data_IF_623559007402
#
_entry.id   IF_623559007402
#
_cell.length_a   1.000
_cell.length_b   1.000
_cell.length_c   1.000
_cell.angle_alpha   90.00
_cell.angle_beta   90.00
_cell.angle_gamma   90.00
#
_symmetry.space_group_name_H-M   'P 1'
#
loop_
_entity.id
_entity.type
_entity.pdbx_description
1 polymer ?
#
# COMPACT_ATOMS: atom_id res chain seq x y z
N UNK A 1 -18.84 11.93 -10.65
CA UNK A 1 -19.20 12.02 -9.22
C UNK A 1 -20.37 13.57 -9.00
N UNK A 2 -19.84 14.65 -9.54
CA UNK A 2 -21.06 16.41 -9.45
C UNK A 2 -22.14 15.51 -9.87
N UNK A 3 -22.46 14.95 -10.87
CA UNK A 3 -23.56 14.69 -11.19
C UNK A 3 -24.57 14.09 -10.67
N UNK A 4 -23.62 13.03 -9.39
CA UNK A 4 -24.79 11.91 -8.55
C UNK A 4 -25.06 12.51 -7.24
N UNK A 5 -23.90 13.28 -6.64
CA UNK A 5 -24.18 14.36 -5.60
C UNK A 5 -24.89 15.57 -5.64
N UNK A 6 -24.92 16.06 -6.95
CA UNK A 6 -24.54 17.89 -7.01
C UNK A 6 -24.21 18.68 -6.14
N UNK A 7 -23.86 19.64 -5.83
CA UNK A 7 -23.48 20.46 -4.66
C UNK A 7 -22.98 19.76 -3.45
N UNK A 8 -23.89 18.81 -2.52
CA UNK A 8 -23.66 18.59 -1.45
C UNK A 8 -22.70 17.28 -1.72
N UNK A 9 -21.62 17.38 -2.27
CA UNK A 9 -20.14 16.69 -2.83
C UNK A 9 -19.13 17.65 -1.65
N UNK A 10 -19.67 18.87 -1.76
CA UNK A 10 -18.92 20.03 -1.45
C UNK A 10 -19.15 20.35 -0.19
N UNK A 11 -20.12 19.73 0.52
CA UNK A 11 -20.47 19.56 2.27
C UNK A 11 -19.54 18.40 2.52
N UNK A 12 -19.68 17.36 2.09
CA UNK A 12 -18.88 16.23 2.42
C UNK A 12 -17.41 16.37 2.07
N UNK A 13 -16.67 17.02 1.16
CA UNK A 13 -15.44 16.93 1.18
C UNK A 13 -14.83 17.89 2.56
N UNK A 14 -15.74 19.41 2.73
CA UNK A 14 -15.51 20.15 4.01
C UNK A 14 -15.99 19.69 5.36
N UNK A 15 -16.70 18.49 5.39
CA UNK A 15 -17.13 17.44 6.51
C UNK A 15 -15.78 16.47 6.49
N UNK A 16 -15.48 15.30 5.40
CA UNK A 16 -14.24 14.85 5.54
C UNK A 16 -13.09 15.23 5.68
N UNK A 17 -12.39 16.60 5.59
CA UNK A 17 -11.49 17.55 5.54
C UNK A 17 -11.18 18.35 7.13
N UNK A 18 -12.48 18.63 7.53
CA UNK A 18 -12.48 18.71 9.37
C UNK A 18 -12.01 17.45 9.89
N UNK A 19 -12.25 16.25 9.74
CA UNK A 19 -12.49 15.18 10.51
C UNK A 19 -10.87 14.85 10.58
N UNK A 20 -10.34 14.69 8.95
CA UNK A 20 -9.34 14.50 8.93
C UNK A 20 -8.04 15.87 9.57
N UNK A 21 -8.29 16.89 9.69
CA UNK A 21 -7.61 17.52 9.93
C UNK A 21 -7.42 17.52 11.37
N UNK A 22 -8.85 17.14 12.32
CA UNK A 22 -8.80 16.85 13.76
C UNK A 22 -8.05 15.82 14.14
N UNK A 23 -8.14 14.78 13.26
CA UNK A 23 -7.25 13.55 13.76
C UNK A 23 -6.13 13.20 13.87
N UNK A 24 -5.02 14.04 12.87
CA UNK A 24 -3.90 14.85 12.23
C UNK A 24 -3.39 15.56 13.62
N UNK A 25 -4.41 16.76 14.29
CA UNK A 25 -3.69 17.89 15.04
C UNK A 25 -3.59 18.96 14.08
N UNK A 26 -4.07 19.18 13.27
CA UNK A 26 -3.65 20.10 11.75
C UNK A 26 -5.14 21.30 12.56
N UNK A 27 -4.27 22.16 13.09
CA UNK A 27 -5.25 23.50 13.62
C UNK A 27 -5.84 24.69 12.31
N UNK A 28 -5.13 24.44 11.09
CA UNK A 28 -5.30 25.50 10.13
C UNK A 28 -5.37 25.00 9.05
N UNK A 29 -6.32 25.18 7.77
CA UNK A 29 -5.99 24.97 6.29
C UNK A 29 -4.60 25.09 5.66
N UNK A 30 -4.31 26.25 6.37
CA UNK A 30 -2.59 26.40 5.34
C UNK A 30 -1.60 25.42 5.89
N UNK A 31 -1.53 24.93 6.66
CA UNK A 31 -0.90 24.33 7.04
C UNK A 31 -0.70 22.66 6.20
N UNK A 32 -2.02 22.52 5.42
CA UNK A 32 -1.82 21.52 4.90
C UNK A 32 -0.83 21.47 3.30
N UNK A 33 -1.40 22.63 3.03
CA UNK A 33 -0.84 23.53 1.28
C UNK A 33 0.52 23.04 1.43
N UNK A 34 1.04 22.68 0.43
CA UNK A 34 2.42 22.33 0.22
C UNK A 34 2.83 21.14 1.12
N UNK A 35 2.42 20.83 1.63
CA UNK A 35 2.70 19.83 3.31
C UNK A 35 3.55 18.29 2.36
N UNK A 36 2.52 18.13 1.38
CA UNK A 36 3.69 17.16 0.47
C UNK A 36 4.83 17.32 -0.65
N UNK A 37 4.75 18.62 -0.80
CA UNK A 37 6.11 18.93 -1.94
C UNK A 37 7.50 18.64 -1.82
N UNK A 38 8.06 18.88 -0.11
CA UNK A 38 9.39 18.05 0.26
C UNK A 38 9.32 16.72 -0.25
N UNK A 39 8.51 16.13 -0.06
CA UNK A 39 8.33 14.13 -0.51
C UNK A 39 8.12 13.82 -1.78
N UNK A 40 8.02 14.91 -3.07
CA UNK A 40 7.87 14.86 -4.22
C UNK A 40 9.00 14.46 -4.87
N UNK A 41 9.35 13.35 -5.43
CA UNK A 41 11.23 13.58 -5.90
C UNK A 41 10.97 13.10 -7.37
N UNK A 42 11.74 13.67 -8.25
CA UNK A 42 11.59 13.20 -9.72
C UNK A 42 11.91 11.58 -9.87
N UNK A 43 11.62 10.54 -11.09
CA UNK A 43 11.27 9.61 -10.86
C UNK A 43 12.72 8.49 -10.63
N UNK A 44 14.55 9.67 -11.17
CA UNK A 44 15.18 9.16 -11.64
C UNK A 44 15.98 9.26 -10.11
N UNK A 45 15.53 10.08 -8.69
CA UNK A 45 15.77 10.12 -7.89
C UNK A 45 15.31 9.36 -6.97
N UNK A 46 14.09 8.08 -7.49
CA UNK A 46 13.61 7.18 -6.52
C UNK A 46 14.44 6.14 -6.33
N UNK A 47 14.78 5.45 -5.16
CA UNK A 47 15.29 4.50 -4.83
C UNK A 47 14.95 3.05 -5.22
N UNK A 48 15.38 2.58 -6.07
CA UNK A 48 14.97 1.39 -6.69
C UNK A 48 16.02 0.39 -6.11
N UNK A 49 16.73 0.11 -5.12
CA UNK A 49 18.11 -0.58 -5.56
C UNK A 49 17.02 -2.37 -4.51
N UNK A 50 15.66 -1.56 -3.75
CA UNK A 50 15.39 -2.84 -3.14
C UNK A 50 13.77 -2.78 -3.33
N UNK A 51 12.94 -4.37 -2.52
CA UNK A 51 11.45 -4.36 -2.88
C UNK A 51 11.15 -4.46 -1.58
N UNK A 52 9.80 -4.37 -1.25
CA UNK A 52 9.31 -4.51 0.08
C UNK A 52 8.57 -5.72 -0.36
N UNK A 53 8.63 -6.70 0.60
CA UNK A 53 7.62 -8.24 0.26
C UNK A 53 6.64 -7.97 1.43
N UNK A 54 5.33 -8.34 0.36
CA UNK A 54 3.98 -8.47 1.55
C UNK A 54 4.30 -9.43 2.96
N UNK A 55 4.22 -9.61 3.64
CA UNK A 55 3.78 -10.72 4.81
C UNK A 55 2.45 -11.05 4.99
N UNK A 56 1.94 -11.90 4.74
CA UNK A 56 0.54 -13.15 5.16
C UNK A 56 0.30 -13.19 6.22
N UNK A 57 -0.52 -12.88 7.15
CA UNK A 57 -0.94 -14.30 8.57
C UNK A 57 -1.52 -14.70 7.82
N UNK A 58 -1.65 -16.07 8.07
CA UNK A 58 -2.14 -17.46 7.84
C UNK A 58 -3.08 -17.42 8.59
N UNK A 59 -2.80 -17.44 9.79
CA UNK A 59 -4.44 -17.57 10.79
C UNK A 59 -5.42 -15.98 10.73
N UNK A 60 -5.13 -15.20 10.66
CA UNK A 60 -6.10 -14.33 9.96
C UNK A 60 -6.80 -14.19 8.64
N UNK A 61 -5.57 -15.15 7.68
CA UNK A 61 -6.77 -15.43 6.41
C UNK A 61 -8.03 -15.76 6.06
N UNK A 62 -8.60 -15.47 5.48
CA UNK A 62 -10.44 -15.97 5.35
C UNK A 62 -9.88 -16.78 4.02
N UNK A 63 -9.08 -17.27 3.15
CA UNK A 63 -8.95 -17.85 2.33
C UNK A 63 -9.86 -17.68 1.09
N UNK A 64 -9.81 -16.16 1.04
CA UNK A 64 -10.70 -16.04 -0.40
C UNK A 64 -10.38 -15.74 -1.91
N UNK A 65 -8.81 -15.90 -1.59
CA UNK A 65 -8.06 -15.81 -3.13
C UNK A 65 -8.15 -14.61 -3.66
N UNK A 66 -8.05 -13.25 -3.25
CA UNK A 66 -8.23 -12.52 -3.89
C UNK A 66 -7.30 -11.71 -4.17
N UNK A 67 -6.19 -11.59 -3.46
CA UNK A 67 -5.05 -11.60 -3.69
C UNK A 67 -4.31 -12.43 -4.42
N UNK A 68 -4.58 -13.01 -4.53
CA UNK A 68 -3.99 -14.91 -5.77
C UNK A 68 -4.42 -13.83 -6.90
N UNK A 69 -5.65 -13.67 -7.33
CA UNK A 69 -6.40 -13.37 -8.79
C UNK A 69 -5.54 -11.81 -9.20
N UNK A 70 -5.99 -10.94 -8.08
CA UNK A 70 -5.36 -9.50 -8.28
C UNK A 70 -3.84 -9.65 -8.62
N UNK A 71 -3.07 -10.53 -8.50
CA UNK A 71 -1.49 -10.77 -8.52
C UNK A 71 -1.57 -11.36 -9.95
N UNK A 72 -2.19 -12.29 -10.28
CA UNK A 72 -2.51 -13.07 -11.71
C UNK A 72 -2.95 -12.04 -12.19
N UNK A 73 -3.90 -11.13 -12.26
CA UNK A 73 -4.23 -10.04 -13.57
C UNK A 73 -3.52 -9.24 -13.82
N UNK A 74 -2.50 -8.61 -12.31
CA UNK A 74 -1.81 -7.49 -12.10
C UNK A 74 -0.14 -7.90 -13.36
N UNK A 75 -0.20 -9.55 -13.93
CA UNK A 75 0.53 -9.26 -14.32
C UNK A 75 2.06 -10.26 -13.64
N UNK A 76 2.32 -10.07 -12.94
CA UNK A 76 3.49 -10.20 -11.82
C UNK A 76 3.30 -11.54 -11.81
N UNK A 77 2.09 -12.93 -10.97
CA UNK A 77 1.87 -14.15 -11.33
C UNK A 77 2.89 -14.55 -9.99
N UNK A 78 2.60 -13.96 -8.71
CA UNK A 78 4.08 -14.11 -7.66
C UNK A 78 3.29 -14.35 -6.68
N UNK A 79 2.12 -14.97 -6.70
CA UNK A 79 1.41 -15.62 -5.60
C UNK A 79 0.63 -17.00 -6.31
N UNK A 80 1.09 -18.11 -5.67
CA UNK A 80 0.76 -19.44 -5.94
C UNK A 80 -0.86 -19.90 -4.80
N UNK A 81 -1.60 -20.50 -5.66
CA UNK A 81 -2.88 -20.86 -4.57
C UNK A 81 -2.48 -22.23 -3.96
N UNK A 82 -2.61 -22.49 -3.04
CA UNK A 82 -2.76 -23.44 -2.52
C UNK A 82 -4.76 -23.49 -2.11
N UNK A 83 -4.83 -24.98 -3.02
CA UNK A 83 -5.88 -25.17 -2.52
C UNK A 83 -6.72 -25.99 -1.90
N UNK A 84 -6.34 -27.25 -1.41
CA UNK A 84 -6.56 -27.93 -0.35
C UNK A 84 -6.16 -26.95 1.09
N UNK A 85 -5.37 -26.51 1.15
CA UNK A 85 -5.35 -25.21 2.62
C UNK A 85 -6.12 -24.26 2.17
N UNK A 86 -6.30 -23.55 0.70
CA UNK A 86 -7.21 -22.25 0.79
C UNK A 86 -5.77 -21.39 0.99
N UNK A 87 -4.74 -21.26 0.51
CA UNK A 87 -3.87 -20.26 1.60
C UNK A 87 -3.02 -19.72 0.23
N UNK A 88 -2.64 -18.61 0.46
CA UNK A 88 -1.35 -17.89 -0.78
C UNK A 88 -0.41 -17.98 -0.20
N UNK A 89 0.29 -18.63 -1.13
CA UNK A 89 1.88 -18.79 -1.55
C UNK A 89 2.71 -17.53 -2.23
N UNK A 90 3.81 -17.07 -1.52
CA UNK A 90 4.37 -15.73 -1.79
C UNK A 90 5.43 -16.37 -2.63
N UNK A 91 6.32 -16.15 -3.83
CA UNK A 91 6.78 -16.14 -4.67
C UNK A 91 7.79 -14.82 -5.02
N UNK A 92 8.83 -15.11 -3.45
CA UNK A 92 9.57 -14.08 -3.63
C UNK A 92 10.59 -13.46 -4.42
N UNK A 93 11.05 -14.13 -5.62
CA UNK A 93 11.63 -13.83 -7.05
C UNK A 93 10.79 -13.40 -7.64
N UNK A 94 9.50 -14.06 -8.14
CA UNK A 94 8.84 -13.01 -8.96
C UNK A 94 7.60 -11.49 -8.02
N UNK A 95 8.13 -11.62 -7.21
CA UNK A 95 7.31 -10.46 -6.57
C UNK A 95 8.44 -9.17 -6.69
N UNK A 96 7.42 -7.85 -7.01
CA UNK A 96 8.05 -7.03 -7.27
C UNK A 96 7.51 -5.60 -6.27
N UNK A 97 6.81 -6.17 -4.80
CA UNK A 97 6.90 -5.55 -3.99
C UNK A 97 5.68 -4.42 -4.22
N UNK A 98 4.70 -4.43 -5.12
CA UNK A 98 3.48 -4.02 -5.66
C UNK A 98 2.49 -3.35 -4.48
N UNK A 99 2.43 -4.53 -3.80
CA UNK A 99 1.56 -4.74 -2.86
C UNK A 99 -0.28 -4.26 -2.61
N UNK A 100 -0.69 -4.66 -4.67
CA UNK A 100 -2.06 -5.08 -4.78
C UNK A 100 -2.74 -5.87 -3.91
N UNK A 101 -1.74 -7.12 -3.73
CA UNK A 101 -2.58 -8.24 -2.66
C UNK A 101 -3.01 -7.03 -1.06
N UNK A 102 -2.55 -6.69 -0.59
CA UNK A 102 -2.66 -5.86 0.44
C UNK A 102 -3.92 -4.93 0.18
N UNK A 103 -3.90 -4.02 -0.60
CA UNK A 103 -5.37 -3.00 -0.51
C UNK A 103 -6.26 -3.96 -1.75
N UNK A 104 -6.12 -5.23 -1.90
CA UNK A 104 -7.36 -5.92 -2.06
C UNK A 104 -7.97 -6.89 -0.85
N UNK A 105 -7.26 -6.85 -0.02
CA UNK A 105 -7.55 -7.85 0.83
C UNK A 105 -8.65 -7.12 1.79
N UNK A 106 -9.78 -8.20 2.06
CA UNK A 106 -10.64 -7.94 2.99
C UNK A 106 -10.60 -7.71 4.33
N UNK A 107 -9.90 -8.53 4.91
CA UNK A 107 -9.41 -8.63 6.44
C UNK A 107 -8.11 -7.76 6.78
N UNK A 108 -8.42 -6.61 7.65
CA UNK A 108 -7.36 -5.79 8.04
C UNK A 108 -6.43 -6.44 8.57
N UNK A 109 -5.45 -6.23 8.11
CA UNK A 109 -3.64 -6.47 8.92
C UNK A 109 -3.64 -8.41 8.68
N UNK A 110 -4.10 -8.68 7.46
CA UNK A 110 -3.67 -9.95 7.20
C UNK A 110 -2.83 -9.95 6.15
N UNK A 111 -2.30 -8.92 5.52
CA UNK A 111 -1.09 -8.62 4.66
C UNK A 111 -0.83 -7.47 5.15
N UNK A 112 0.50 -7.28 5.51
CA UNK A 112 0.84 -6.49 5.84
C UNK A 112 2.07 -6.11 5.21
N UNK A 113 2.74 -4.89 4.70
CA UNK A 113 4.31 -4.71 4.88
C UNK A 113 5.04 -5.33 5.17
N UNK A 114 6.02 -5.99 4.79
CA UNK A 114 7.19 -7.15 5.34
C UNK A 114 8.26 -7.06 5.63
N UNK A 115 9.28 -7.94 4.65
CA UNK A 115 10.38 -7.98 4.61
C UNK A 115 11.16 -7.27 3.23
N UNK A 116 12.17 -5.99 3.81
CA UNK A 116 12.75 -5.17 2.86
C UNK A 116 13.78 -6.59 2.01
N UNK A 117 14.12 -6.23 0.71
CA UNK A 117 14.99 -7.61 -0.17
C UNK A 117 15.52 -6.80 -1.01
N UNK A 118 16.90 -6.49 -0.80
CA UNK A 118 17.93 -5.43 -1.87
C UNK A 118 18.03 -6.56 -2.85
N UNK A 119 17.87 -6.04 -4.25
CA UNK A 119 18.08 -6.12 -5.68
C UNK A 119 19.37 -7.12 -5.80
N UNK A 120 19.23 -8.19 -6.42
CA UNK A 120 21.15 -8.17 -6.75
C UNK A 120 22.14 -7.68 -7.76
N UNK A 121 22.92 -7.20 -7.45
CA UNK A 121 23.95 -6.47 -7.70
C UNK A 121 23.91 -5.10 -7.09
N UNK A 122 22.82 -4.39 -6.50
CA UNK A 122 23.44 -3.54 -5.47
C UNK A 122 23.85 -3.33 -4.28
N UNK A 123 24.56 -2.47 -4.08
CA UNK A 123 24.99 -2.33 -2.14
C UNK A 123 23.96 -2.10 -1.11
N UNK A 124 24.14 -2.76 0.01
CA UNK A 124 23.24 -2.45 0.92
C UNK A 124 23.83 -0.91 1.29
N UNK A 125 22.79 -0.05 1.15
CA UNK A 125 22.26 1.32 1.74
C UNK A 125 21.61 1.88 2.78
N UNK A 126 21.86 2.60 3.55
CA UNK A 126 20.70 2.86 4.65
C UNK A 126 19.54 3.43 4.05
N UNK A 127 18.26 2.34 4.03
CA UNK A 127 17.21 1.79 3.42
C UNK A 127 16.58 2.87 4.44
N UNK A 128 16.11 4.39 4.29
CA UNK A 128 15.31 5.72 4.93
C UNK A 128 13.85 5.17 4.80
N UNK A 129 13.09 4.10 5.21
CA UNK A 129 11.63 4.16 4.96
C UNK A 129 11.09 4.83 6.16
N UNK A 130 10.46 6.35 5.92
CA UNK A 130 9.91 7.17 7.04
C UNK A 130 8.23 6.28 6.64
N UNK A 131 8.18 5.82 7.79
CA UNK A 131 6.66 4.87 8.10
C UNK A 131 6.15 6.23 8.87
N UNK A 132 4.88 6.22 8.53
CA UNK A 132 3.67 7.59 8.96
C UNK A 132 3.70 7.37 10.21
N UNK A 133 4.11 6.54 10.99
CA UNK A 133 3.46 6.15 12.70
C UNK A 133 4.70 5.94 13.45
N UNK A 134 6.00 6.70 13.16
CA UNK A 134 6.66 7.17 14.27
C UNK A 134 5.88 8.57 14.67
#
# INVERSE_FOLDING_TARGET
>A
CSSDLGYRIVEDMISGLSHYMEDNGIEKLSDLVGLALPNIVPAEDLDRSFKLLPKFDEDACAGCGRCYVSCFDGGHQAIDWDEEARRPRLNTDKCVGCHLCLNVCPVMDCITPGEIVIKPGREEHEIKIKTKYE
#
